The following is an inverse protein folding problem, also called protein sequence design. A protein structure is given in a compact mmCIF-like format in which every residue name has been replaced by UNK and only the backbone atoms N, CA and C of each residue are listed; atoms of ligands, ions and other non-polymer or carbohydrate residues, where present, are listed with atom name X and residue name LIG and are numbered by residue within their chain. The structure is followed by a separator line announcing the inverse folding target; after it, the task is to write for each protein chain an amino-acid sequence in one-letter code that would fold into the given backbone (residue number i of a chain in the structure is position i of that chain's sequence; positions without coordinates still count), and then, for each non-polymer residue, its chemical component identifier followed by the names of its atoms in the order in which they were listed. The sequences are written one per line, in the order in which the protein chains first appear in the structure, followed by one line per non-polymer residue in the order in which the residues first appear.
data_IF_616848473377
#
_entry.id   IF_616848473377
#
_cell.length_a   1.000
_cell.length_b   1.000
_cell.length_c   1.000
_cell.angle_alpha   90.00
_cell.angle_beta   90.00
_cell.angle_gamma   90.00
#
_symmetry.space_group_name_H-M   'P 1'
#
loop_
_entity.id
_entity.type
_entity.pdbx_description
1 polymer ?
#
# COMPACT_ATOMS: atom_id res chain seq x y z
N UNK A 1 20.59 58.72 -42.43
CA UNK A 1 21.25 58.03 -41.81
C UNK A 1 20.48 56.94 -40.99
N UNK A 2 20.04 56.09 -41.58
CA UNK A 2 18.93 54.94 -40.40
C UNK A 2 19.67 53.43 -39.87
N UNK A 3 19.91 53.32 -39.29
CA UNK A 3 20.33 51.91 -38.29
C UNK A 3 19.11 51.52 -38.20
N UNK A 4 18.36 50.51 -38.32
CA UNK A 4 17.64 49.31 -37.42
C UNK A 4 18.56 48.26 -37.40
N UNK A 5 18.18 48.35 -36.12
CA UNK A 5 19.24 47.55 -35.01
C UNK A 5 18.26 46.09 -35.37
N UNK A 6 18.97 45.32 -35.79
CA UNK A 6 18.66 43.85 -35.71
C UNK A 6 18.31 43.14 -34.34
N UNK A 7 17.25 43.10 -33.79
CA UNK A 7 17.17 42.52 -32.61
C UNK A 7 16.99 41.28 -33.04
N UNK A 8 17.38 40.39 -32.42
CA UNK A 8 17.86 38.90 -32.50
C UNK A 8 16.25 38.44 -31.70
N UNK A 9 16.20 37.51 -32.46
CA UNK A 9 14.89 36.63 -31.96
C UNK A 9 15.75 35.53 -31.13
N UNK A 10 15.87 35.68 -29.47
CA UNK A 10 16.02 35.10 -28.52
C UNK A 10 15.00 33.73 -28.98
N UNK A 11 15.58 32.41 -29.28
CA UNK A 11 14.82 31.31 -29.19
C UNK A 11 13.83 31.22 -28.53
N UNK A 12 12.63 30.82 -28.21
CA UNK A 12 11.43 30.48 -27.18
C UNK A 12 12.29 29.33 -26.41
N UNK A 13 12.12 29.36 -25.10
CA UNK A 13 12.99 28.28 -24.23
C UNK A 13 11.92 27.01 -24.85
N UNK A 14 12.81 25.65 -24.56
CA UNK A 14 12.17 24.66 -24.95
C UNK A 14 11.42 24.65 -24.10
N UNK A 15 9.34 24.29 -24.15
CA UNK A 15 8.73 23.93 -23.73
C UNK A 15 9.40 22.71 -22.82
N UNK A 16 9.73 23.05 -21.51
CA UNK A 16 10.06 22.08 -20.68
C UNK A 16 8.59 21.46 -20.33
N UNK A 17 8.71 20.58 -21.20
CA UNK A 17 7.30 19.45 -20.72
C UNK A 17 6.89 19.41 -19.48
N UNK A 18 5.63 20.39 -18.87
CA UNK A 18 5.41 19.91 -17.93
C UNK A 18 4.91 18.22 -17.31
N UNK A 19 5.81 17.60 -16.64
CA UNK A 19 5.70 16.54 -16.44
C UNK A 19 4.31 16.58 -16.16
N UNK A 20 3.63 15.46 -16.22
CA UNK A 20 2.66 15.19 -15.53
C UNK A 20 2.39 14.87 -14.39
N UNK A 21 2.85 16.08 -13.20
CA UNK A 21 2.95 16.06 -12.22
C UNK A 21 2.13 16.27 -11.22
N UNK A 22 0.99 16.61 -11.89
CA UNK A 22 -0.62 16.60 -10.92
C UNK A 22 -1.08 15.09 -11.49
N UNK A 23 -0.39 14.31 -11.09
CA UNK A 23 -1.36 13.20 -10.69
C UNK A 23 -2.09 13.26 -9.36
N UNK A 24 -3.16 13.46 -8.67
CA UNK A 24 -3.58 13.18 -8.01
C UNK A 24 -2.99 11.76 -7.13
N UNK A 25 -2.96 12.02 -5.43
CA UNK A 25 -2.93 10.93 -5.11
C UNK A 25 -3.80 9.84 -5.40
N UNK A 26 -3.43 8.61 -5.99
CA UNK A 26 -4.56 7.45 -6.13
C UNK A 26 -4.71 6.56 -4.88
N UNK A 27 -6.00 6.75 -4.18
CA UNK A 27 -6.14 6.22 -2.82
C UNK A 27 -6.52 4.59 -2.93
N UNK A 28 -5.76 3.59 -2.41
CA UNK A 28 -5.71 2.58 -2.44
C UNK A 28 -6.80 1.87 -0.90
N UNK A 29 -7.96 1.84 -0.74
CA UNK A 29 -8.80 1.23 0.32
C UNK A 29 -8.80 0.00 0.52
N UNK A 30 -8.15 -0.78 1.40
CA UNK A 30 -8.12 -1.99 1.64
C UNK A 30 -8.89 -2.21 2.99
N UNK A 31 -10.06 -3.63 2.61
CA UNK A 31 -10.85 -3.79 4.20
C UNK A 31 -10.13 -5.34 4.29
N UNK A 32 -9.65 -5.48 5.49
CA UNK A 32 -9.74 -6.97 5.83
C UNK A 32 -10.70 -7.35 6.68
N UNK A 33 -11.62 -8.39 6.03
CA UNK A 33 -12.72 -8.38 6.91
C UNK A 33 -11.98 -9.83 7.69
N UNK A 34 -12.07 -10.84 7.41
CA UNK A 34 -11.86 -12.29 8.00
C UNK A 34 -11.09 -13.55 6.90
N UNK A 35 -10.46 -13.76 7.44
CA UNK A 35 -10.19 -15.49 7.07
C UNK A 35 -10.49 -17.01 7.74
N UNK A 36 -10.51 -18.04 7.39
CA UNK A 36 -11.26 -19.19 7.32
C UNK A 36 -10.43 -20.57 7.43
N UNK A 37 -10.44 -21.37 8.37
CA UNK A 37 -9.73 -22.11 8.17
C UNK A 37 -8.27 -22.67 8.73
N UNK A 38 -7.36 -21.48 8.89
CA UNK A 38 -6.02 -20.72 8.97
C UNK A 38 -5.57 -22.27 9.17
N UNK A 39 -4.27 -22.26 9.16
CA UNK A 39 -3.26 -24.02 9.87
C UNK A 39 -3.01 -22.87 11.09
N UNK A 40 -3.18 -24.06 11.99
CA UNK A 40 -2.67 -23.97 13.21
C UNK A 40 -1.14 -24.42 12.94
N UNK A 41 -0.77 -23.59 13.78
CA UNK A 41 0.68 -23.23 14.28
C UNK A 41 1.19 -23.59 15.86
N UNK A 42 -0.03 -23.09 16.74
CA UNK A 42 -0.33 -23.69 18.21
C UNK A 42 -0.60 -24.82 17.92
N UNK A 43 0.08 -25.76 18.38
CA UNK A 43 -0.32 -27.30 18.35
C UNK A 43 -0.18 -27.39 20.61
N UNK A 44 -1.67 -27.53 20.71
CA UNK A 44 -2.14 -27.97 22.08
C UNK A 44 -2.13 -29.36 22.53
N UNK A 45 -1.94 -30.25 23.24
CA UNK A 45 -2.10 -31.26 24.00
C UNK A 45 -3.51 -31.51 24.35
N UNK A 46 -3.59 -29.96 25.07
CA UNK A 46 -5.00 -30.06 25.96
C UNK A 46 -5.57 -29.56 25.57
N UNK A 47 -5.70 -28.41 24.61
CA UNK A 47 -6.86 -27.72 23.97
C UNK A 47 -7.06 -27.57 22.45
N UNK A 48 -7.66 -27.28 22.03
CA UNK A 48 -7.67 -26.91 20.28
C UNK A 48 -6.24 -26.50 20.05
N UNK A 49 -6.43 -26.89 18.84
CA UNK A 49 -4.90 -26.23 18.19
C UNK A 49 -5.46 -25.15 17.46
N UNK A 50 -4.18 -23.85 17.60
CA UNK A 50 -4.71 -22.59 17.33
C UNK A 50 -3.56 -21.96 16.49
N UNK A 51 -4.13 -20.38 16.16
CA UNK A 51 -2.89 -19.43 16.02
C UNK A 51 -3.49 -17.99 16.34
N UNK A 52 -2.16 -17.16 16.31
CA UNK A 52 -2.83 -16.11 16.93
C UNK A 52 -2.40 -15.06 15.15
N UNK A 53 -3.37 -15.10 14.40
CA UNK A 53 -3.23 -14.48 12.99
C UNK A 53 -3.29 -12.73 12.93
N UNK A 54 -2.77 -12.03 12.43
CA UNK A 54 -1.91 -11.30 12.02
C UNK A 54 -1.79 -10.59 10.57
N UNK A 55 -2.47 -9.78 9.96
CA UNK A 55 -2.26 -9.66 8.37
C UNK A 55 -1.34 -8.26 8.65
N UNK A 56 -0.51 -8.29 7.60
CA UNK A 56 0.67 -7.37 7.51
C UNK A 56 0.34 -6.83 5.34
N UNK A 57 0.15 -5.73 5.54
CA UNK A 57 -0.42 -5.41 3.98
C UNK A 57 0.82 -3.98 4.02
N UNK A 58 1.70 -4.45 2.84
CA UNK A 58 2.85 -3.71 2.65
C UNK A 58 2.60 -3.09 0.98
N UNK A 59 2.46 -2.05 0.68
CA UNK A 59 2.02 -1.07 -0.40
C UNK A 59 3.16 0.22 -0.52
N UNK A 60 3.54 0.36 -1.89
CA UNK A 60 4.49 1.06 -1.99
C UNK A 60 6.07 1.94 -0.90
N UNK A 61 6.12 0.64 -0.36
CA UNK A 61 6.81 1.22 0.78
C UNK A 61 6.47 1.43 2.14
N UNK A 62 4.99 1.76 2.01
CA UNK A 62 4.08 1.89 3.61
C UNK A 62 3.33 0.06 3.80
N UNK A 63 4.34 -0.03 5.32
CA UNK A 63 3.47 -1.14 5.93
C UNK A 63 2.61 -0.94 6.70
N UNK A 64 1.37 -1.69 7.10
CA UNK A 64 0.67 -1.59 8.03
C UNK A 64 -0.34 -2.95 8.34
N UNK A 65 -0.29 -3.11 9.55
CA UNK A 65 -0.72 -4.51 10.02
C UNK A 65 -2.58 -4.46 10.89
N UNK A 66 -3.05 -5.24 10.77
CA UNK A 66 -4.24 -5.27 11.58
C UNK A 66 -3.89 -6.07 12.67
N UNK A 67 -5.28 -5.35 13.57
CA UNK A 67 -4.68 -6.14 14.93
C UNK A 67 -4.53 -7.74 15.28
N UNK A 68 -3.91 -8.61 16.38
CA UNK A 68 -3.86 -9.56 16.31
C UNK A 68 -4.80 -10.73 16.96
N UNK A 69 -5.61 -11.34 16.56
CA UNK A 69 -6.88 -12.13 16.73
C UNK A 69 -5.96 -13.08 17.69
N UNK A 70 -5.84 -13.55 18.48
CA UNK A 70 -5.87 -14.58 19.78
C UNK A 70 -6.65 -15.88 19.61
N UNK A 71 -6.30 -17.16 19.61
CA UNK A 71 -6.38 -18.69 19.69
C UNK A 71 -7.63 -18.96 18.50
N UNK A 72 -7.09 -18.37 17.41
CA UNK A 72 -8.42 -18.22 16.44
C UNK A 72 -7.44 -18.88 15.06
N UNK A 73 -8.50 -20.02 14.20
CA UNK A 73 -8.36 -20.27 13.00
C UNK A 73 -9.47 -19.33 11.61
N UNK A 74 -9.92 -19.02 12.37
CA UNK A 74 -11.15 -17.80 11.88
C UNK A 74 -11.40 -16.37 12.57
N UNK A 75 -10.47 -16.01 12.21
CA UNK A 75 -10.28 -14.14 12.93
C UNK A 75 -11.13 -13.76 11.72
N UNK A 76 -11.51 -12.57 12.85
CA UNK A 76 -12.43 -11.94 12.02
C UNK A 76 -11.85 -10.17 12.58
N UNK A 77 -11.07 -9.19 11.41
CA UNK A 77 -10.61 -7.56 11.87
C UNK A 77 -11.79 -6.84 11.50
N UNK A 78 -12.36 -6.99 10.30
CA UNK A 78 -13.16 -5.80 9.80
C UNK A 78 -12.40 -4.77 10.11
N UNK A 79 -10.94 -4.43 9.59
CA UNK A 79 -10.48 -3.01 9.74
C UNK A 79 -10.06 -2.92 8.50
N UNK A 80 -10.06 -1.45 7.99
CA UNK A 80 -9.83 -0.86 6.60
C UNK A 80 -8.56 0.37 6.92
N UNK A 81 -8.06 -0.33 5.59
CA UNK A 81 -6.67 0.75 5.51
C UNK A 81 -6.42 1.36 4.49
N UNK A 82 -6.01 2.69 4.31
CA UNK A 82 -5.68 3.66 3.22
C UNK A 82 -4.41 3.92 2.56
N UNK A 83 -3.88 3.62 1.15
CA UNK A 83 -2.51 3.71 0.89
C UNK A 83 -2.71 4.69 -0.27
N UNK A 84 -2.08 5.58 -0.50
CA UNK A 84 -1.55 6.67 -1.35
C UNK A 84 -0.89 5.39 -2.22
N UNK A 85 -0.89 5.65 -3.50
CA UNK A 85 -0.64 5.00 -4.62
C UNK A 85 -0.41 6.11 -5.90
N UNK A 86 1.52 5.94 -6.16
CA UNK A 86 2.05 6.84 -6.97
C UNK A 86 2.24 6.31 -8.04
N UNK A 87 2.46 4.91 -8.10
CA UNK A 87 2.20 4.07 -9.31
C UNK A 87 1.23 3.19 -10.21
N UNK A 88 1.44 3.24 -11.41
CA UNK A 88 0.31 2.57 -11.35
C UNK A 88 0.02 1.02 -11.65
N UNK A 89 1.38 0.68 -11.62
CA UNK A 89 1.58 -1.06 -11.59
C UNK A 89 2.15 -1.27 -10.85
N UNK A 90 1.83 -0.35 -9.58
CA UNK A 90 2.18 -0.83 -7.51
C UNK A 90 1.35 -2.20 -7.59
N UNK A 91 2.45 -3.35 -6.62
CA UNK A 91 0.97 -4.11 -6.03
C UNK A 91 1.03 -3.93 -4.10
N UNK A 92 -0.03 -4.50 -3.99
CA UNK A 92 0.03 -4.43 -2.60
C UNK A 92 0.24 -5.75 -1.89
N UNK A 93 1.62 -6.26 -1.13
CA UNK A 93 1.82 -7.32 -0.74
C UNK A 93 0.70 -7.58 0.65
N UNK A 94 0.41 -8.88 0.65
CA UNK A 94 -0.71 -9.53 1.88
C UNK A 94 -0.28 -10.53 2.52
N UNK A 95 -0.15 -10.44 3.63
CA UNK A 95 0.53 -11.82 4.46
C UNK A 95 -0.12 -12.20 5.20
N UNK A 96 -0.54 -13.29 5.98
CA UNK A 96 -1.17 -13.79 7.13
C UNK A 96 0.20 -14.32 7.72
N UNK A 97 0.54 -13.93 8.83
CA UNK A 97 1.20 -14.39 9.80
C UNK A 97 0.50 -14.76 11.19
N UNK A 98 1.27 -15.89 11.87
CA UNK A 98 0.91 -16.19 13.39
C UNK A 98 1.68 -15.26 14.36
N UNK A 99 1.29 -14.32 15.32
CA UNK A 99 1.97 -13.91 16.14
C UNK A 99 1.92 -14.55 17.70
N UNK A 100 3.45 -14.86 17.67
CA UNK A 100 3.54 -15.76 18.87
C UNK A 100 3.58 -14.39 20.11
N UNK A 101 3.43 -14.18 21.41
CA UNK A 101 3.75 -13.00 22.34
C UNK A 101 4.36 -14.28 22.97
#
# INVERSE_FOLDING_TARGET
TGLLSAARAEGFPPVEQADCADKFPNELHVMILRASGLQAKDINVLRANSSDPIVKLHCGGIMQNTTVKKETLDPVWNETFVFEVDEPDGFLEVVVEDFDT
#
